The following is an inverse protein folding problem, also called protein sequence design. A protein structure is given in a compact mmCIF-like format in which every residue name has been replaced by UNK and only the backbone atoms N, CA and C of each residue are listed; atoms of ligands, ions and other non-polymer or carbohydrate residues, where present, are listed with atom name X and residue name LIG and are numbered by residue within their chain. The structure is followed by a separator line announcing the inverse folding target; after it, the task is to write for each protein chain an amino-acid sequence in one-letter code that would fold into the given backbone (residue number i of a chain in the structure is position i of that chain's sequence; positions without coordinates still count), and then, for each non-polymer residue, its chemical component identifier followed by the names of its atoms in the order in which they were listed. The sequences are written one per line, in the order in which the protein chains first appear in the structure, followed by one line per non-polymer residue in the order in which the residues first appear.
data_IF_318165149936
#
_entry.id   IF_318165149936
#
_cell.length_a   1.000
_cell.length_b   1.000
_cell.length_c   1.000
_cell.angle_alpha   90.00
_cell.angle_beta   90.00
_cell.angle_gamma   90.00
#
_symmetry.space_group_name_H-M   'P 1'
#
loop_
_entity.id
_entity.type
_entity.pdbx_description
1 polymer ?
#
# COMPACT_ATOMS: atom_id res chain seq x y z
N UNK A 1 -14.09 10.29 -5.20
CA UNK A 1 -14.35 8.95 -5.05
C UNK A 1 -15.33 8.46 -4.75
N UNK A 2 -15.12 7.13 -4.50
CA UNK A 2 -16.76 6.36 -4.28
C UNK A 2 -16.62 5.16 -4.35
N UNK A 3 -17.36 4.16 -3.62
CA UNK A 3 -16.96 3.10 -2.79
C UNK A 3 -17.92 2.20 -3.60
N UNK A 4 -17.67 1.03 -4.40
CA UNK A 4 -18.25 0.04 -4.81
C UNK A 4 -17.94 -1.05 -4.47
N UNK A 5 -18.97 -1.71 -3.51
CA UNK A 5 -18.75 -2.68 -2.73
C UNK A 5 -19.30 -4.39 -3.46
N UNK A 6 -19.69 -4.04 -4.93
CA UNK A 6 -20.22 -5.67 -5.61
C UNK A 6 -18.87 -6.34 -5.39
N UNK A 7 -17.85 -6.36 -5.35
CA UNK A 7 -16.48 -7.09 -5.45
C UNK A 7 -16.14 -7.80 -4.23
N UNK A 8 -16.74 -7.39 -2.82
CA UNK A 8 -16.86 -8.34 -1.86
C UNK A 8 -17.75 -9.26 -1.56
N UNK A 9 -19.43 -8.38 -1.96
CA UNK A 9 -20.56 -8.93 -2.25
C UNK A 9 -20.42 -10.45 -3.20
N UNK A 10 -19.76 -10.42 -3.67
CA UNK A 10 -19.84 -10.94 -5.25
C UNK A 10 -18.91 -12.84 -4.19
N UNK A 11 -17.98 -11.67 -3.58
CA UNK A 11 -17.24 -12.67 -3.18
C UNK A 11 -17.82 -13.86 -2.28
N UNK A 12 -18.49 -12.92 -1.19
CA UNK A 12 -19.35 -13.60 -0.16
C UNK A 12 -20.44 -14.34 -0.91
N UNK A 13 -21.29 -14.36 -2.26
CA UNK A 13 -22.07 -14.70 -2.62
C UNK A 13 -21.34 -16.34 -2.87
N UNK A 14 -19.70 -16.16 -3.54
CA UNK A 14 -19.39 -17.22 -3.95
C UNK A 14 -19.18 -18.30 -2.78
N UNK A 15 -18.51 -18.04 -1.86
CA UNK A 15 -18.63 -19.07 -0.71
C UNK A 15 -20.17 -19.28 0.16
N UNK A 16 -21.14 -18.88 -0.35
CA UNK A 16 -22.43 -19.13 -0.31
C UNK A 16 -22.83 -20.49 -1.47
N UNK A 17 -22.19 -20.17 -2.74
CA UNK A 17 -22.24 -21.16 -3.59
C UNK A 17 -23.20 -20.16 -4.55
N UNK A 18 -23.50 -19.29 -4.58
CA UNK A 18 -24.82 -18.47 -5.47
C UNK A 18 -23.97 -17.96 -6.56
N UNK A 19 -22.84 -18.24 -6.92
CA UNK A 19 -21.85 -17.54 -7.72
C UNK A 19 -20.52 -18.35 -8.26
N UNK A 20 -20.52 -18.15 -9.51
CA UNK A 20 -19.16 -19.38 -9.90
C UNK A 20 -17.84 -18.24 -9.62
N UNK A 21 -16.74 -19.45 -9.72
CA UNK A 21 -15.39 -18.83 -9.19
C UNK A 21 -15.22 -17.21 -10.92
N UNK A 22 -15.53 -17.74 -11.64
CA UNK A 22 -15.28 -16.85 -13.03
C UNK A 22 -16.23 -15.32 -12.93
N UNK A 23 -17.05 -15.75 -12.25
CA UNK A 23 -17.79 -14.28 -12.13
C UNK A 23 -16.87 -13.46 -11.45
N UNK A 24 -16.26 -14.02 -10.16
CA UNK A 24 -15.20 -13.18 -9.42
C UNK A 24 -14.05 -12.56 -9.90
N UNK A 25 -13.18 -13.19 -10.91
CA UNK A 25 -12.25 -13.22 -11.81
C UNK A 25 -12.63 -12.17 -12.61
N UNK A 26 -13.64 -12.18 -13.49
CA UNK A 26 -13.95 -11.04 -14.49
C UNK A 26 -14.62 -10.05 -13.63
N UNK A 27 -14.86 -9.68 -12.54
CA UNK A 27 -14.75 -8.60 -11.81
C UNK A 27 -14.13 -7.34 -12.03
N UNK A 28 -14.48 -6.50 -12.36
CA UNK A 28 -13.35 -5.15 -12.46
C UNK A 28 -12.41 -5.15 -11.23
N UNK A 29 -12.58 -5.06 -9.85
CA UNK A 29 -11.78 -5.17 -9.08
C UNK A 29 -10.75 -6.39 -8.79
N UNK A 30 -11.27 -7.40 -8.95
CA UNK A 30 -10.07 -8.56 -9.08
C UNK A 30 -9.39 -8.93 -10.14
N UNK A 31 -10.04 -8.17 -11.59
CA UNK A 31 -9.10 -7.85 -13.08
C UNK A 31 -7.80 -7.40 -12.50
N UNK A 32 -7.93 -5.70 -11.36
CA UNK A 32 -7.10 -5.02 -11.02
C UNK A 32 -6.15 -6.30 -10.14
N UNK A 33 -6.29 -7.18 -9.24
CA UNK A 33 -5.95 -7.52 -8.37
C UNK A 33 -5.18 -8.72 -9.00
N UNK A 34 -5.78 -9.56 -10.38
CA UNK A 34 -4.95 -10.00 -11.26
C UNK A 34 -3.74 -9.85 -12.07
N UNK A 35 -3.80 -8.15 -12.67
CA UNK A 35 -3.09 -7.48 -13.20
C UNK A 35 -2.03 -6.89 -12.23
N UNK A 36 -2.17 -6.45 -10.81
CA UNK A 36 -1.13 -6.61 -10.18
C UNK A 36 0.06 -7.29 -10.02
N UNK A 37 -0.96 -8.95 -9.28
CA UNK A 37 -0.31 -10.03 -9.47
C UNK A 37 0.80 -10.20 -10.97
N UNK A 38 0.84 -10.11 -11.57
CA UNK A 38 1.12 -10.50 -12.67
C UNK A 38 2.27 -9.28 -12.99
N UNK A 39 1.65 -8.42 -12.34
CA UNK A 39 3.35 -7.14 -12.08
C UNK A 39 4.02 -7.35 -11.26
N UNK A 40 3.62 -7.85 -10.05
CA UNK A 40 4.39 -7.81 -8.70
C UNK A 40 4.54 -8.99 -8.02
N UNK A 41 3.52 -10.02 -8.09
CA UNK A 41 3.61 -11.11 -7.38
C UNK A 41 3.04 -12.59 -7.91
N UNK A 42 1.86 -13.59 -7.70
CA UNK A 42 1.73 -14.36 -7.94
C UNK A 42 -0.19 -14.05 -7.47
N UNK A 43 -0.82 -15.26 -8.63
CA UNK A 43 -1.83 -14.30 -9.18
C UNK A 43 -3.15 -15.53 -7.73
N UNK A 44 -3.99 -15.16 -7.76
CA UNK A 44 -4.94 -16.03 -6.34
C UNK A 44 -5.64 -16.77 -7.27
N UNK A 45 -5.19 -18.09 -7.08
CA UNK A 45 -6.30 -19.21 -7.24
C UNK A 45 -7.36 -20.07 -6.87
N UNK A 46 -8.27 -20.95 -7.47
CA UNK A 46 -9.66 -21.58 -6.46
C UNK A 46 -9.03 -22.82 -5.84
N UNK A 47 -7.88 -23.15 -6.25
CA UNK A 47 -7.64 -24.22 -4.74
C UNK A 47 -6.72 -23.41 -3.92
N UNK A 48 -6.20 -21.88 -3.83
CA UNK A 48 -6.13 -21.20 -2.26
C UNK A 48 -7.39 -20.62 -1.54
N UNK A 49 -8.13 -20.34 -2.67
CA UNK A 49 -9.59 -19.88 -1.65
C UNK A 49 -10.10 -21.25 -1.19
N UNK A 50 -10.28 -22.70 -1.78
CA UNK A 50 -10.82 -23.54 -0.94
C UNK A 50 -10.13 -24.58 -0.05
N UNK A 51 -8.38 -24.07 -0.04
CA UNK A 51 -7.60 -24.36 1.06
C UNK A 51 -8.26 -23.87 2.25
N UNK A 52 -8.15 -22.41 1.94
CA UNK A 52 -8.47 -21.60 3.31
C UNK A 52 -9.89 -21.39 3.73
N UNK A 53 -11.08 -22.14 2.89
CA UNK A 53 -12.06 -22.61 3.21
C UNK A 53 -11.78 -23.61 4.31
N UNK A 54 -11.25 -24.76 4.24
CA UNK A 54 -10.85 -25.81 4.92
C UNK A 54 -10.39 -25.85 5.71
N UNK A 55 -9.66 -24.30 6.41
CA UNK A 55 -8.63 -23.71 7.20
C UNK A 55 -7.04 -24.42 6.71
N UNK A 56 -6.72 -24.74 5.50
CA UNK A 56 -5.25 -24.74 5.72
C UNK A 56 -5.10 -23.35 5.66
N UNK A 57 -3.67 -23.31 5.39
CA UNK A 57 -2.58 -22.02 5.45
C UNK A 57 -2.64 -21.34 4.19
N UNK A 58 -2.78 -20.30 3.89
CA UNK A 58 -2.85 -19.52 2.72
C UNK A 58 -1.50 -18.72 2.24
N UNK A 59 -0.93 -18.57 1.33
CA UNK A 59 0.29 -17.61 1.16
C UNK A 59 -0.37 -16.49 0.80
N UNK A 60 -1.76 -16.41 0.74
CA UNK A 60 -2.10 -14.85 0.67
C UNK A 60 -2.99 -14.79 1.70
N UNK A 61 -2.32 -13.17 2.17
CA UNK A 61 -2.90 -13.08 3.42
C UNK A 61 -4.22 -12.62 3.51
N UNK A 62 -4.89 -12.17 2.43
CA UNK A 62 -6.33 -11.97 2.60
C UNK A 62 -7.31 -13.57 2.84
N UNK A 63 -6.58 -14.32 2.65
CA UNK A 63 -7.26 -15.42 2.82
C UNK A 63 -7.08 -16.16 4.02
N UNK A 64 -6.40 -15.72 4.95
CA UNK A 64 -5.71 -16.50 6.21
C UNK A 64 -7.50 -16.05 7.07
N UNK A 65 -7.52 -16.96 7.42
CA UNK A 65 -9.22 -17.69 8.50
C UNK A 65 -10.16 -16.84 7.99
N UNK A 66 -9.95 -16.81 6.45
CA UNK A 66 -11.94 -16.33 5.75
C UNK A 66 -12.63 -16.92 6.29
N UNK A 67 -12.95 -18.50 6.38
CA UNK A 67 -14.13 -19.09 7.37
C UNK A 67 -14.79 -18.44 8.48
N UNK A 68 -13.80 -17.96 9.34
CA UNK A 68 -14.06 -17.75 10.54
C UNK A 68 -14.26 -16.20 10.72
N UNK A 69 -13.76 -15.47 10.04
CA UNK A 69 -13.84 -14.01 9.99
C UNK A 69 -15.18 -13.71 9.02
N UNK A 70 -15.65 -14.69 8.01
CA UNK A 70 -16.70 -14.19 7.45
C UNK A 70 -18.42 -13.52 8.39
N UNK A 71 -18.50 -13.66 9.38
CA UNK A 71 -19.37 -13.03 9.97
C UNK A 71 -18.92 -11.75 10.33
N UNK A 72 -17.74 -11.44 10.38
CA UNK A 72 -16.98 -9.71 11.44
C UNK A 72 -17.09 -9.18 9.84
N UNK A 73 -16.61 -9.50 8.50
CA UNK A 73 -16.57 -9.36 6.96
C UNK A 73 -18.20 -8.86 6.82
N UNK A 74 -18.97 -9.66 6.88
CA UNK A 74 -20.05 -8.99 6.76
C UNK A 74 -21.20 -7.65 7.56
N UNK A 75 -20.81 -7.88 8.61
CA UNK A 75 -20.80 -6.84 9.52
C UNK A 75 -19.83 -5.79 9.16
N UNK A 76 -18.63 -5.69 9.03
CA UNK A 76 -17.85 -4.89 8.62
C UNK A 76 -18.69 -4.37 7.00
N UNK A 77 -18.84 -5.03 6.48
CA UNK A 77 -19.29 -4.60 5.20
C UNK A 77 -20.96 -3.82 5.05
N UNK A 78 -21.49 -4.11 6.10
CA UNK A 78 -22.81 -3.33 6.58
C UNK A 78 -22.65 -1.83 7.13
N UNK A 79 -21.42 -1.66 7.88
CA UNK A 79 -20.60 -0.60 8.62
C UNK A 79 -20.16 0.41 7.00
N UNK A 80 -19.36 0.00 6.28
CA UNK A 80 -19.36 0.46 4.90
C UNK A 80 -20.43 1.02 4.19
N UNK A 81 -21.19 0.11 3.73
CA UNK A 81 -22.17 0.40 3.05
C UNK A 81 -23.37 1.85 3.82
N UNK A 82 -23.35 1.43 5.25
CA UNK A 82 -23.63 2.89 5.75
C UNK A 82 -23.64 3.82 5.83
N UNK A 83 -21.92 3.94 5.72
CA UNK A 83 -21.17 5.07 5.74
C UNK A 83 -20.51 5.42 4.54
N UNK A 84 -20.76 5.01 3.52
CA UNK A 84 -19.86 5.24 2.53
C UNK A 84 -19.92 6.95 1.88
N UNK A 85 -20.96 7.75 1.98
CA UNK A 85 -20.48 8.70 1.69
C UNK A 85 -19.59 9.76 2.73
N UNK A 86 -19.74 9.43 4.41
CA UNK A 86 -18.66 10.00 5.03
C UNK A 86 -17.61 9.96 5.00
N UNK A 87 -17.49 8.53 4.27
CA UNK A 87 -16.26 7.59 5.03
C UNK A 87 -15.45 8.28 3.31
N UNK A 88 -16.07 8.27 2.36
CA UNK A 88 -15.43 8.90 1.38
C UNK A 88 -15.25 10.36 1.48
N UNK A 89 -16.10 11.14 2.14
CA UNK A 89 -15.50 12.75 2.78
C UNK A 89 -14.52 12.52 2.97
N UNK A 90 -14.26 11.86 4.58
CA UNK A 90 -12.95 11.78 5.06
C UNK A 90 -11.71 11.43 4.43
N UNK A 91 -11.61 10.60 3.47
CA UNK A 91 -10.57 10.59 2.39
C UNK A 91 -10.54 11.38 1.65
N UNK A 92 -11.37 11.58 1.03
CA UNK A 92 -11.25 12.49 -0.13
C UNK A 92 -10.16 14.48 0.59
N UNK A 93 -11.36 14.37 1.43
CA UNK A 93 -10.40 16.02 2.86
C UNK A 93 -9.30 15.32 2.82
N UNK A 94 -8.52 14.36 3.26
CA UNK A 94 -7.24 14.31 4.05
C UNK A 94 -6.35 13.92 2.74
N UNK A 95 -6.67 13.59 1.23
CA UNK A 95 -6.33 14.06 0.12
C UNK A 95 -5.79 15.15 -0.74
N UNK A 96 -7.03 16.16 -0.46
CA UNK A 96 -7.19 17.43 -0.90
C UNK A 96 -6.08 18.37 -0.05
N UNK A 97 -5.58 18.30 1.04
CA UNK A 97 -4.25 18.79 1.43
C UNK A 97 -3.25 18.94 1.28
N UNK A 98 -2.82 17.51 0.16
CA UNK A 98 -1.79 17.29 -0.50
C UNK A 98 -1.71 17.29 -2.27
N UNK A 99 -3.15 17.24 -2.36
CA UNK A 99 -3.33 16.95 -3.77
C UNK A 99 -5.13 17.74 -4.49
N UNK A 100 -4.62 19.82 -3.90
CA UNK A 100 -5.73 20.28 -4.17
C UNK A 100 -6.10 20.55 -5.93
N UNK A 101 -5.70 20.32 -6.80
CA UNK A 101 -5.94 20.53 -8.28
C UNK A 101 -5.97 19.09 -8.86
N UNK A 102 -5.94 17.50 -8.28
CA UNK A 102 -5.35 16.39 -8.42
C UNK A 102 -7.89 15.84 -9.01
N UNK A 103 -7.52 15.14 -9.87
CA UNK A 103 -8.73 13.69 -9.98
C UNK A 103 -8.81 13.01 -9.12
N UNK A 104 -9.68 13.32 -8.02
CA UNK A 104 -9.82 12.83 -6.91
C UNK A 104 -11.14 11.39 -7.09
N UNK A 105 -11.67 11.29 -8.21
CA UNK A 105 -12.71 10.06 -8.44
C UNK A 105 -11.68 8.72 -9.03
N UNK A 106 -11.41 8.17 -7.64
CA UNK A 106 -10.73 6.90 -7.72
C UNK A 106 -11.93 6.07 -6.96
N UNK A 107 -12.28 5.12 -7.75
CA UNK A 107 -12.82 3.98 -7.31
C UNK A 107 -11.92 3.16 -5.80
N UNK A 108 -13.13 2.76 -4.92
CA UNK A 108 -12.50 2.46 -4.41
C UNK A 108 -13.48 0.56 -3.87
N UNK A 109 -12.70 -0.46 -4.02
CA UNK A 109 -13.29 -1.70 -4.34
C UNK A 109 -12.68 -2.36 -3.28
N UNK A 110 -13.58 -2.98 -1.48
CA UNK A 110 -13.81 -3.78 -0.64
C UNK A 110 -13.43 -5.02 -1.44
N UNK A 111 -12.67 -5.86 -1.46
CA UNK A 111 -12.23 -7.20 -1.67
C UNK A 111 -12.36 -7.61 -0.56
N UNK A 112 -12.06 -9.68 -1.35
CA UNK A 112 -12.04 -10.77 0.10
C UNK A 112 -10.52 -11.47 -0.64
N UNK A 113 -9.60 -11.12 -0.44
CA UNK A 113 -8.21 -12.01 -0.37
C UNK A 113 -7.14 -11.45 -0.91
N UNK A 114 -6.31 -11.68 -1.48
CA UNK A 114 -5.08 -11.53 -2.04
C UNK A 114 -4.18 -10.85 -0.71
N UNK A 115 -4.11 -9.54 -0.99
CA UNK A 115 -3.00 -8.39 0.29
C UNK A 115 -3.88 -8.16 0.52
N UNK A 116 -3.89 -6.88 1.74
CA UNK A 116 -3.98 -5.80 3.00
C UNK A 116 -5.34 -4.38 1.78
N UNK A 117 -4.29 -4.56 0.98
CA UNK A 117 -4.20 -3.53 -0.14
C UNK A 117 -3.86 -3.31 -1.06
N UNK A 118 -4.17 -2.55 -2.16
CA UNK A 118 -3.44 -1.87 -3.58
C UNK A 118 -4.53 -1.28 -4.33
N UNK A 119 -3.10 -0.10 -4.40
CA UNK A 119 -3.89 1.60 -4.76
C UNK A 119 -2.97 0.89 -6.43
N UNK A 120 -3.51 0.65 -7.59
CA UNK A 120 -3.17 -0.28 -8.85
C UNK A 120 -3.74 0.27 -10.06
N UNK A 121 -3.64 1.04 -11.05
CA UNK A 121 -4.52 1.44 -12.23
C UNK A 121 -6.12 2.24 -12.22
N UNK A 122 -5.32 3.13 -11.37
CA UNK A 122 -6.85 3.89 -11.60
C UNK A 122 -7.79 3.77 -10.44
N UNK A 123 -7.62 2.67 -9.59
CA UNK A 123 -8.19 2.44 -8.64
C UNK A 123 -8.03 1.98 -7.26
N UNK A 124 -8.34 1.23 -5.95
CA UNK A 124 -7.94 0.89 -4.88
C UNK A 124 -8.66 -0.18 -4.69
N UNK A 125 -7.75 -1.14 -4.13
CA UNK A 125 -8.88 -2.49 -3.76
C UNK A 125 -8.05 -2.95 -2.56
N UNK A 126 -9.02 -3.24 -1.59
CA UNK A 126 -8.80 -3.40 0.06
C UNK A 126 -9.65 -4.63 0.49
N UNK A 127 -8.85 -5.43 1.02
CA UNK A 127 -9.37 -6.56 1.30
C UNK A 127 -9.80 -6.74 2.89
N UNK A 128 -11.25 -6.76 2.95
CA UNK A 128 -12.12 -6.65 4.05
C UNK A 128 -11.64 -7.92 5.11
N UNK A 129 -10.99 -8.67 4.80
CA UNK A 129 -10.78 -9.63 5.89
C UNK A 129 -9.16 -9.62 6.48
N UNK A 130 -9.03 -8.32 6.71
CA UNK A 130 -7.68 -7.97 7.48
C UNK A 130 -7.81 -7.52 8.86
N UNK A 131 -7.14 -8.38 9.74
CA UNK A 131 -7.70 -8.06 11.14
C UNK A 131 -7.30 -6.67 11.84
N UNK A 132 -6.68 -6.06 11.61
CA UNK A 132 -6.56 -4.41 11.58
C UNK A 132 -8.26 -4.00 11.45
N UNK A 133 -8.91 -3.76 10.30
CA UNK A 133 -9.74 -3.24 9.55
C UNK A 133 -10.98 -4.04 10.16
N UNK A 134 -11.04 -5.42 10.73
CA UNK A 134 -12.02 -5.89 11.45
C UNK A 134 -12.29 -5.44 12.82
N UNK A 135 -11.11 -5.09 14.13
CA UNK A 135 -11.13 -4.57 14.80
C UNK A 135 -10.93 -3.14 14.99
N UNK A 136 -10.21 -1.96 15.00
CA UNK A 136 -10.48 -0.69 13.84
C UNK A 136 -11.03 0.01 12.66
N UNK A 137 -12.01 -0.31 12.65
CA UNK A 137 -12.69 0.41 11.31
C UNK A 137 -12.11 1.32 10.50
N UNK A 138 -11.62 2.21 11.42
CA UNK A 138 -10.56 3.25 10.96
C UNK A 138 -9.35 3.21 10.38
N UNK A 139 -8.82 1.69 10.33
CA UNK A 139 -7.74 1.59 9.92
C UNK A 139 -7.61 1.59 8.68
N UNK A 140 -8.78 1.14 7.71
CA UNK A 140 -9.81 0.99 6.90
C UNK A 140 -9.28 2.27 5.73
N UNK A 141 -9.80 3.15 6.42
CA UNK A 141 -9.64 4.64 5.96
C UNK A 141 -8.40 5.21 5.79
N UNK A 142 -7.38 5.19 6.97
CA UNK A 142 -6.14 4.80 6.55
C UNK A 142 -5.32 4.34 5.28
N UNK A 143 -5.77 3.24 5.14
CA UNK A 143 -5.01 2.71 3.98
C UNK A 143 -5.82 2.59 3.21
N UNK A 144 -6.75 3.09 2.96
CA UNK A 144 -7.14 4.02 1.41
C UNK A 144 -6.93 5.07 1.44
N UNK A 145 -6.35 5.97 2.30
CA UNK A 145 -5.49 6.95 2.00
C UNK A 145 -4.16 6.70 1.66
N UNK A 146 -3.19 5.82 2.17
CA UNK A 146 -2.49 5.27 1.64
C UNK A 146 -2.24 4.47 0.35
N UNK A 147 -3.21 3.88 -0.24
CA UNK A 147 -3.24 3.19 -1.40
C UNK A 147 -3.62 4.39 -2.88
N UNK A 148 -4.43 5.19 -2.52
CA UNK A 148 -4.31 6.44 -3.33
C UNK A 148 -3.79 7.09 -3.60
N UNK A 149 -2.75 7.35 -2.53
CA UNK A 149 -1.05 7.45 -3.01
C UNK A 149 -0.95 7.02 -4.43
N UNK A 150 -0.52 5.79 -4.46
CA UNK A 150 0.07 4.87 -5.44
C UNK A 150 -0.47 5.05 -6.83
N UNK A 151 -2.22 5.03 -6.88
CA UNK A 151 -2.95 5.43 -7.57
C UNK A 151 -2.94 6.73 -8.43
N UNK A 152 -2.07 7.95 -7.68
CA UNK A 152 -1.90 9.32 -8.01
C UNK A 152 -0.59 9.34 -8.21
N UNK A 153 0.38 8.25 -8.11
CA UNK A 153 1.62 7.97 -8.47
C UNK A 153 1.74 7.60 -9.53
N UNK A 154 1.20 6.65 -9.41
CA UNK A 154 1.16 6.46 -11.19
C UNK A 154 0.79 7.18 -12.52
N UNK A 155 0.03 8.35 -12.11
CA UNK A 155 -0.47 9.26 -13.00
C UNK A 155 0.78 10.24 -13.80
N UNK A 156 1.91 10.69 -12.37
CA UNK A 156 2.85 11.45 -12.47
C UNK A 156 3.65 10.48 -13.08
N UNK A 157 4.25 9.21 -12.78
CA UNK A 157 5.67 8.30 -13.05
C UNK A 157 5.45 6.70 -13.35
N UNK A 158 6.42 6.56 -14.40
CA UNK A 158 6.38 5.32 -14.95
C UNK A 158 7.21 4.07 -14.00
N UNK A 159 6.55 3.23 -13.23
CA UNK A 159 6.58 2.27 -12.43
C UNK A 159 7.29 1.04 -13.27
N UNK A 160 8.46 1.17 -13.66
CA UNK A 160 9.20 -0.05 -14.59
C UNK A 160 8.73 -1.32 -13.81
N UNK A 161 8.40 -2.59 -14.73
CA UNK A 161 8.66 -3.98 -14.43
C UNK A 161 10.12 -4.13 -13.76
N UNK A 162 9.86 -5.17 -12.60
CA UNK A 162 11.16 -5.73 -11.91
C UNK A 162 12.50 -6.52 -12.48
N UNK A 163 12.01 -6.83 -13.76
CA UNK A 163 12.40 -7.38 -14.74
C UNK A 163 13.35 -6.75 -15.75
N UNK A 164 12.44 -5.73 -15.93
CA UNK A 164 13.40 -4.43 -16.78
C UNK A 164 14.31 -3.90 -15.57
N UNK A 165 14.92 -4.10 -14.42
CA UNK A 165 15.55 -3.65 -13.37
C UNK A 165 16.65 -4.68 -13.34
N UNK A 166 17.82 -4.63 -14.42
CA UNK A 166 18.74 -5.73 -14.28
C UNK A 166 20.07 -5.08 -14.09
N UNK A 167 20.78 -3.80 -14.06
CA UNK A 167 21.78 -3.23 -13.55
C UNK A 167 21.57 -2.94 -12.64
N UNK A 168 23.44 -2.85 -11.60
CA UNK A 168 22.84 -1.78 -10.03
C UNK A 168 22.69 -0.54 -10.08
N UNK A 169 23.15 0.42 -11.39
CA UNK A 169 22.51 1.56 -11.33
C UNK A 169 20.92 1.20 -11.47
N UNK A 170 20.35 0.54 -12.53
CA UNK A 170 19.02 0.85 -12.20
C UNK A 170 17.98 0.10 -10.90
N UNK A 171 18.95 -0.72 -9.83
CA UNK A 171 18.63 -1.18 -8.92
C UNK A 171 18.50 0.28 -7.55
N UNK A 172 19.95 0.77 -7.75
CA UNK A 172 19.73 1.99 -6.79
C UNK A 172 18.84 3.09 -6.90
N UNK A 173 18.44 3.17 -8.36
CA UNK A 173 17.26 3.91 -8.80
C UNK A 173 16.29 3.77 -8.29
N UNK A 174 16.06 2.16 -8.65
CA UNK A 174 14.76 1.59 -8.31
C UNK A 174 14.54 1.96 -6.61
N UNK A 175 15.25 1.71 -5.75
CA UNK A 175 15.06 2.01 -4.38
C UNK A 175 14.90 3.14 -4.39
N UNK A 176 14.86 4.37 -5.23
CA UNK A 176 15.17 5.79 -5.13
C UNK A 176 13.41 5.97 -5.43
N UNK A 177 12.97 5.63 -5.97
CA UNK A 177 11.77 5.28 -7.01
C UNK A 177 10.84 4.31 -5.51
N UNK A 178 10.98 3.49 -4.78
CA UNK A 178 10.08 2.77 -4.18
C UNK A 178 9.87 3.54 -2.60
N UNK A 179 11.26 4.31 -2.31
CA UNK A 179 11.51 5.09 -1.14
C UNK A 179 10.77 6.23 -1.27
N UNK A 180 10.58 6.83 -2.61
CA UNK A 180 9.69 8.21 -2.42
C UNK A 180 7.78 7.79 -3.12
N UNK A 181 7.85 6.57 -3.17
CA UNK A 181 6.56 6.42 -3.40
C UNK A 181 6.23 5.73 -2.09
N UNK A 182 6.40 4.86 -1.29
CA UNK A 182 6.29 4.06 0.04
C UNK A 182 6.17 5.27 1.15
N UNK A 183 7.23 5.91 1.15
CA UNK A 183 7.87 6.82 1.72
C UNK A 183 6.40 8.21 1.67
N UNK A 184 6.26 8.43 0.74
CA UNK A 184 4.79 9.32 0.64
C UNK A 184 3.22 8.57 1.17
N UNK A 185 3.09 7.24 0.87
CA UNK A 185 1.88 6.22 1.06
C UNK A 185 2.15 6.54 2.43
N UNK A 186 3.29 6.10 3.44
CA UNK A 186 2.80 6.03 4.76
C UNK A 186 3.11 7.77 5.38
N UNK A 187 3.64 8.54 4.85
CA UNK A 187 3.39 10.29 5.06
C UNK A 187 2.46 10.60 5.32
N UNK A 188 1.23 10.89 4.05
CA UNK A 188 0.34 11.06 3.76
C UNK A 188 -0.62 10.81 5.24
N UNK A 189 -1.49 9.58 5.45
CA UNK A 189 -2.07 9.17 6.55
C UNK A 189 -1.32 9.17 7.82
N UNK A 190 -0.34 9.90 7.92
CA UNK A 190 0.48 10.08 9.08
C UNK A 190 -0.43 11.02 10.20
N UNK A 191 -1.07 12.44 9.77
CA UNK A 191 -1.60 13.31 10.41
C UNK A 191 -3.13 12.82 10.83
N UNK A 192 -3.66 11.99 9.81
CA UNK A 192 -4.63 11.33 9.72
C UNK A 192 -4.42 9.94 11.07
N UNK A 193 -3.68 9.07 11.37
CA UNK A 193 -3.67 8.36 12.23
C UNK A 193 -3.54 9.02 13.49
N UNK A 194 -2.78 9.90 13.62
CA UNK A 194 -2.67 10.69 15.13
C UNK A 194 -3.80 10.93 15.68
N UNK A 195 -4.14 11.70 15.04
CA UNK A 195 -6.27 12.60 15.35
C UNK A 195 -7.05 11.02 15.22
N UNK A 196 -7.01 10.08 15.35
CA UNK A 196 -7.49 8.48 15.14
C UNK A 196 -7.05 7.85 15.82
N UNK A 197 -5.99 8.11 16.68
CA UNK A 197 -5.11 6.55 17.63
C UNK A 197 -4.85 5.54 16.82
N UNK A 198 -4.49 6.03 15.71
CA UNK A 198 -4.22 4.63 14.94
C UNK A 198 -2.82 4.24 14.79
N UNK A 199 -1.98 4.24 15.73
CA UNK A 199 -0.55 4.34 15.74
C UNK A 199 0.06 2.34 16.03
N UNK A 200 -1.10 1.97 15.95
CA UNK A 200 -0.87 0.24 16.55
C UNK A 200 -0.22 -0.22 15.08
N UNK A 201 0.01 0.27 14.05
CA UNK A 201 0.14 -0.18 12.93
C UNK A 201 1.93 -0.08 12.99
N UNK A 202 2.71 -1.38 12.60
CA UNK A 202 3.79 -1.30 12.88
C UNK A 202 5.00 -0.25 12.27
N UNK A 203 4.77 0.56 11.24
CA UNK A 203 5.59 1.44 10.29
C UNK A 203 5.38 2.71 11.60
N UNK A 204 4.11 3.01 12.06
CA UNK A 204 4.13 4.32 13.03
C UNK A 204 4.77 4.10 14.03
N UNK A 205 4.72 2.49 14.57
CA UNK A 205 5.30 2.33 16.20
C UNK A 205 6.64 2.54 16.00
N UNK A 206 7.44 1.99 14.59
CA UNK A 206 8.74 2.24 14.85
C UNK A 206 9.08 3.88 14.62
N UNK A 207 8.93 4.68 13.66
CA UNK A 207 8.22 6.22 13.64
C UNK A 207 8.21 7.04 14.68
N UNK A 208 7.59 6.37 15.61
CA UNK A 208 7.68 7.11 16.75
C UNK A 208 8.64 6.72 18.33
N UNK A 209 9.22 5.35 17.81
CA UNK A 209 10.66 5.10 18.26
C UNK A 209 11.76 5.67 17.86
N UNK A 210 12.43 6.41 19.29
CA UNK A 210 13.69 7.14 18.37
C UNK A 210 14.70 5.84 18.44
N UNK A 211 15.15 5.28 18.61
CA UNK A 211 16.14 4.29 18.47
C UNK A 211 15.74 3.27 17.18
N UNK A 212 14.77 2.72 17.07
CA UNK A 212 14.18 2.01 15.73
C UNK A 212 14.52 2.71 14.82
N UNK A 213 13.78 4.15 14.96
CA UNK A 213 14.15 4.88 13.55
C UNK A 213 16.03 4.91 13.14
N UNK A 214 16.79 5.26 14.06
CA UNK A 214 18.14 5.46 14.12
C UNK A 214 18.39 4.23 13.50
N UNK A 215 18.27 2.91 13.73
CA UNK A 215 18.95 1.49 13.20
C UNK A 215 18.39 1.43 12.15
N UNK A 216 16.83 1.50 11.91
CA UNK A 216 16.78 2.25 10.22
C UNK A 216 17.06 2.97 9.51
N UNK A 217 17.59 3.86 10.01
CA UNK A 217 18.59 5.11 8.82
C UNK A 217 20.02 4.39 8.99
N UNK A 218 20.43 3.87 10.04
CA UNK A 218 21.77 3.22 9.49
C UNK A 218 21.88 1.62 8.50
N UNK A 219 20.43 1.25 8.60
CA UNK A 219 20.46 0.01 7.50
C UNK A 219 20.02 0.66 6.42
N UNK A 220 19.28 1.90 6.24
CA UNK A 220 19.05 2.58 5.20
C UNK A 220 20.54 3.04 4.40
N UNK A 221 21.21 3.69 5.31
CA UNK A 221 22.28 4.09 4.44
C UNK A 221 23.59 3.16 4.32
N UNK A 222 23.52 1.52 4.65
CA UNK A 222 24.05 0.92 4.20
C UNK A 222 23.48 0.53 3.52
N UNK A 223 22.31 0.15 2.86
CA UNK A 223 21.53 -0.75 1.59
C UNK A 223 22.11 0.66 0.30
N UNK A 224 21.75 1.78 0.46
CA UNK A 224 22.06 3.09 -0.21
C UNK A 224 23.74 2.41 -0.31
N UNK A 225 24.91 2.76 0.22
CA UNK A 225 25.91 2.08 -0.18
C UNK A 225 26.52 1.03 -0.68
N UNK A 226 25.61 -0.13 -0.37
CA UNK A 226 25.92 -1.47 -0.98
C UNK A 226 25.37 -1.34 -2.32
N UNK A 227 24.18 -0.45 -2.64
CA UNK A 227 23.87 -0.58 -4.14
C UNK A 227 24.04 0.44 -5.24
N UNK A 228 25.58 1.08 -4.15
CA UNK A 228 26.06 2.09 -4.98
C UNK A 228 27.72 1.13 -5.34
N UNK A 229 27.88 0.16 -4.84
CA UNK A 229 28.93 -1.27 -5.32
C UNK A 229 28.32 -1.86 -6.54
N UNK A 230 29.18 -1.46 -7.94
CA UNK A 230 28.91 -2.32 -9.08
C UNK A 230 29.43 -4.01 -9.19
N UNK A 231 28.54 -4.71 -8.11
CA UNK A 231 28.47 -6.07 -7.64
C UNK A 231 27.18 -6.72 -8.00
N UNK A 232 27.47 -7.39 -9.00
CA UNK A 232 26.06 -8.06 -9.34
C UNK A 232 25.36 -8.80 -7.79
N UNK A 233 23.68 -8.31 -7.96
CA UNK A 233 23.02 -8.51 -7.14
C UNK A 233 21.86 -9.54 -7.17
N UNK A 234 21.44 -10.15 -7.01
CA UNK A 234 20.44 -10.88 -7.00
C UNK A 234 19.00 -10.10 -6.92
N UNK A 235 17.87 -10.31 -7.56
CA UNK A 235 16.54 -10.19 -6.99
C UNK A 235 15.80 -10.28 -5.86
N UNK A 236 16.30 -11.37 -5.01
CA UNK A 236 16.07 -12.13 -3.73
C UNK A 236 16.69 -10.65 -2.23
N UNK A 237 17.70 -10.42 -2.76
CA UNK A 237 18.72 -9.81 -2.04
C UNK A 237 18.09 -8.10 -1.78
N UNK A 238 17.45 -7.99 -3.11
CA UNK A 238 17.30 -6.50 -3.27
C UNK A 238 15.96 -6.33 -2.81
N UNK A 239 14.61 -7.48 -2.73
CA UNK A 239 13.78 -7.35 -2.46
C UNK A 239 14.18 -7.61 -0.96
N UNK A 240 14.57 -8.13 -0.40
CA UNK A 240 15.02 -8.19 1.28
C UNK A 240 15.27 -6.56 1.90
N UNK A 241 16.50 -6.44 0.86
CA UNK A 241 16.20 -5.08 1.24
C UNK A 241 15.41 -4.02 1.63
N UNK A 242 14.52 -3.96 0.30
CA UNK A 242 13.28 -2.64 0.05
C UNK A 242 11.95 -3.14 0.88
N UNK A 243 12.09 -4.26 0.98
CA UNK A 243 10.18 -4.48 1.20
C UNK A 243 10.74 -5.86 2.46
N UNK A 244 11.57 -6.45 2.58
CA UNK A 244 11.72 -7.61 4.01
C UNK A 244 11.08 -6.72 5.25
N UNK A 245 11.78 -7.30 6.55
CA UNK A 245 11.08 -6.85 7.86
C UNK A 245 11.01 -5.64 8.16
N UNK A 246 12.82 -5.05 7.71
CA UNK A 246 12.26 -3.59 8.44
C UNK A 246 11.86 -2.41 7.23
N UNK A 247 11.44 -2.84 6.37
CA UNK A 247 10.30 -1.43 5.22
C UNK A 247 11.09 -0.54 5.33
N UNK A 248 12.01 -0.36 4.97
CA UNK A 248 13.49 0.24 5.22
C UNK A 248 12.75 1.92 4.02
N UNK A 249 12.26 1.64 2.67
CA UNK A 249 11.58 2.42 2.05
C UNK A 249 10.61 3.27 2.60
N UNK A 250 9.68 2.22 3.17
CA UNK A 250 8.18 3.11 3.65
C UNK A 250 8.62 4.08 5.16
N UNK A 251 9.82 3.33 5.98
CA UNK A 251 9.43 4.13 7.12
C UNK A 251 10.93 5.21 6.66
N UNK A 252 11.93 4.91 5.92
CA UNK A 252 12.90 6.40 5.72
C UNK A 252 12.72 7.11 5.34
N UNK A 253 11.09 6.50 4.23
CA UNK A 253 11.28 7.53 3.21
C UNK A 253 9.64 8.36 3.51
N UNK A 254 9.32 7.83 5.12
CA UNK A 254 8.07 8.76 5.62
C UNK A 254 9.31 9.69 6.56
N UNK A 255 10.01 9.26 7.20
CA UNK A 255 10.97 10.62 7.17
C UNK A 255 11.95 11.26 7.25
N UNK A 256 12.18 11.22 5.46
CA UNK A 256 12.33 12.36 4.47
C UNK A 256 11.14 12.98 4.44
N UNK A 257 10.02 12.98 4.30
CA UNK A 257 8.91 13.45 3.83
C UNK A 257 8.87 14.46 5.21
N UNK A 258 8.60 14.24 6.12
CA UNK A 258 8.61 14.57 7.48
C UNK A 258 9.56 15.62 7.24
N UNK A 259 11.10 15.75 6.92
CA UNK A 259 12.22 16.63 7.19
C UNK A 259 11.75 17.56 5.67
N UNK A 260 11.31 17.42 4.79
CA UNK A 260 11.11 18.01 3.87
C UNK A 260 10.06 18.71 4.25
N UNK A 261 9.01 18.14 4.78
CA UNK A 261 7.73 19.36 5.53
C UNK A 261 7.82 20.19 6.81
N UNK A 262 9.41 19.94 7.24
CA UNK A 262 9.31 20.35 8.30
C UNK A 262 10.54 21.82 7.90
N UNK A 263 11.06 21.47 6.53
CA UNK A 263 12.10 23.20 6.07
C UNK A 263 11.40 23.49 5.37
N UNK A 264 10.20 22.91 4.01
CA UNK A 264 10.08 23.88 3.05
C UNK A 264 8.20 23.58 3.22
N UNK A 265 7.36 22.98 4.25
CA UNK A 265 6.35 22.99 4.52
C UNK A 265 5.91 21.80 3.26
N UNK A 266 4.40 21.74 3.02
CA UNK A 266 3.03 21.25 2.25
C UNK A 266 3.82 21.40 0.81
N UNK A 267 3.95 22.23 0.62
CA UNK A 267 4.56 22.30 -1.36
C UNK A 267 5.60 21.86 -1.45
N UNK A 268 7.03 21.97 -0.82
CA UNK A 268 8.05 21.08 -0.66
C UNK A 268 7.89 19.58 -0.72
N UNK A 269 6.82 19.04 0.09
CA UNK A 269 6.60 17.74 -0.25
C UNK A 269 6.18 17.21 -1.54
N UNK A 270 4.82 18.21 -2.10
CA UNK A 270 4.36 18.00 -2.88
C UNK A 270 5.25 18.18 -4.28
N UNK A 271 6.24 19.12 -4.30
CA UNK A 271 7.07 18.89 -5.42
C UNK A 271 8.29 18.17 -5.03
N UNK A 272 8.93 17.33 -4.04
CA UNK A 272 9.36 15.70 -3.81
C UNK A 272 8.66 15.02 -4.49
N UNK A 273 7.31 14.59 -4.20
CA UNK A 273 6.28 13.83 -5.19
C UNK A 273 6.59 13.66 -6.14
N UNK A 274 6.39 14.76 -6.89
CA UNK A 274 6.64 15.13 -8.41
C UNK A 274 7.51 14.91 -9.24
N UNK A 275 8.58 15.03 -8.54
CA UNK A 275 10.27 14.84 -8.62
C UNK A 275 10.31 13.31 -9.44
N UNK A 276 11.31 13.50 -10.39
CA UNK A 276 11.83 12.33 -11.16
C UNK A 276 12.47 11.56 -9.86
N UNK A 277 11.88 10.19 -9.83
CA UNK A 277 12.34 9.42 -8.59
C UNK A 277 14.02 9.20 -8.43
N UNK A 278 14.75 9.24 -9.93
CA UNK A 278 15.88 9.31 -9.87
C UNK A 278 16.84 10.28 -9.14
N UNK A 279 16.06 11.52 -8.75
CA UNK A 279 16.45 12.75 -8.36
C UNK A 279 16.25 12.50 -6.62
N UNK A 280 15.34 12.15 -6.71
CA UNK A 280 14.77 12.15 -5.29
C UNK A 280 15.65 11.92 -3.97
N UNK A 281 16.55 10.63 -3.80
CA UNK A 281 17.32 10.45 -3.16
C UNK A 281 18.77 11.41 -3.14
N UNK A 282 18.95 11.55 -4.44
CA UNK A 282 20.01 12.57 -5.02
C UNK A 282 19.96 13.53 -3.61
N UNK A 283 18.98 13.93 -3.83
CA UNK A 283 18.61 15.99 -3.40
C UNK A 283 18.16 15.31 -1.65
N UNK A 284 17.77 14.39 -1.67
CA UNK A 284 17.01 14.25 0.15
C UNK A 284 17.98 13.09 1.24
N UNK A 285 19.20 12.55 0.53
CA UNK A 285 19.74 12.02 1.15
C UNK A 285 20.60 12.73 2.21
N UNK A 286 21.34 13.94 1.89
CA UNK A 286 21.20 15.59 2.78
C UNK A 286 20.66 15.34 4.40
N UNK A 287 19.16 15.36 4.06
CA UNK A 287 18.40 15.30 5.33
C UNK A 287 18.63 13.81 6.32
N UNK A 288 19.15 12.59 5.63
CA UNK A 288 19.34 11.77 7.17
C UNK A 288 20.56 11.70 7.50
N UNK A 289 21.67 12.81 7.25
CA UNK A 289 23.10 12.98 7.93
C UNK A 289 22.62 13.69 9.61
#
# INVERSE_FOLDING_TARGET
MYFDLSGAELFLAYLEGKTSEKDIFEHPAYQIVLKHAEKFSSALTDNDINNALQGKQSNFYGLNNVAKNTMRIKAFLETLRSNQNAWSDIVHEALLDFFPDENLKIPIYPIIGYDKGIGFNGAVCLNLNCVSYLNEPFEFLAYIIHECIHVIYERYHHIPNLDEVITPAQWKNYFSLWTQNEGYAVFVPYQFRLQHRLMDEPDYQVLSNSDQIKENKSAFLDVWNWLDKNEPHTQEEYLESCFGSQRLTYRVGCLIYQKIEEQGGRAATQEAFLMDWNKFLQQYMVLLK
#
